data_IF_693599675134
#
_entry.id   IF_693599675134
#
_cell.length_a   1.000
_cell.length_b   1.000
_cell.length_c   1.000
_cell.angle_alpha   90.00
_cell.angle_beta   90.00
_cell.angle_gamma   90.00
#
_symmetry.space_group_name_H-M   'P 1'
#
loop_
_entity.id
_entity.type
_entity.pdbx_description
1 polymer ?
#
# COMPACT_ATOMS: atom_id res chain seq x y z
N UNK A 1 -12.36 -35.17 41.81
CA UNK A 1 -11.50 -35.63 40.81
C UNK A 1 -11.67 -37.08 40.47
N UNK A 2 -11.65 -36.02 39.04
CA UNK A 2 -11.75 -36.93 37.57
C UNK A 2 -10.08 -36.53 36.64
N UNK A 3 -9.69 -37.82 36.44
CA UNK A 3 -8.76 -38.15 35.52
C UNK A 3 -8.84 -38.10 34.19
N UNK A 4 -8.94 -36.42 33.51
CA UNK A 4 -8.69 -36.71 31.53
C UNK A 4 -7.75 -37.49 31.24
N UNK A 5 -8.11 -38.29 30.08
CA UNK A 5 -7.15 -39.33 29.71
C UNK A 5 -6.33 -38.40 28.59
N UNK A 6 -5.06 -38.67 29.03
CA UNK A 6 -4.14 -37.77 28.06
C UNK A 6 -3.31 -38.96 26.99
N UNK A 7 -4.43 -39.98 26.71
CA UNK A 7 -4.16 -41.14 25.28
C UNK A 7 -4.38 -41.03 23.98
N UNK A 8 -5.32 -39.93 23.99
CA UNK A 8 -5.67 -39.41 22.88
C UNK A 8 -5.26 -38.88 21.98
N UNK A 9 -4.23 -37.78 22.23
CA UNK A 9 -3.60 -36.51 21.55
C UNK A 9 -2.09 -37.35 21.03
N UNK A 10 -1.65 -38.25 21.73
CA UNK A 10 -0.70 -38.87 21.21
C UNK A 10 -0.65 -40.12 19.71
N UNK A 11 -2.14 -39.96 19.43
CA UNK A 11 -2.06 -41.16 18.45
C UNK A 11 -2.82 -40.39 17.19
N UNK A 12 -3.35 -39.09 17.54
CA UNK A 12 -3.19 -38.11 16.04
C UNK A 12 -2.04 -37.83 15.75
N UNK A 13 -1.11 -37.42 16.26
CA UNK A 13 -0.15 -37.01 15.94
C UNK A 13 1.41 -37.86 15.33
N UNK A 14 1.16 -39.19 15.75
CA UNK A 14 2.07 -40.30 15.19
C UNK A 14 1.38 -40.76 13.73
N UNK A 15 -0.29 -40.65 13.90
CA UNK A 15 -0.46 -40.61 12.27
C UNK A 15 -0.49 -39.87 11.33
N UNK A 16 -0.54 -38.54 11.87
CA UNK A 16 -0.17 -37.09 11.04
C UNK A 16 1.46 -37.20 10.51
N UNK A 17 2.31 -37.52 11.45
CA UNK A 17 3.58 -37.91 11.42
C UNK A 17 4.03 -39.01 10.04
N UNK A 18 2.77 -40.06 10.28
CA UNK A 18 3.36 -41.18 9.20
C UNK A 18 2.93 -40.48 7.85
N UNK A 19 1.62 -40.02 7.64
CA UNK A 19 1.58 -39.53 6.29
C UNK A 19 2.10 -38.28 6.05
N UNK A 20 2.52 -37.57 6.77
CA UNK A 20 3.77 -36.70 5.94
C UNK A 20 4.79 -37.05 5.28
N UNK A 21 5.63 -38.31 6.23
CA UNK A 21 6.97 -38.66 5.97
C UNK A 21 6.50 -39.68 4.96
N UNK A 22 5.20 -40.04 4.65
CA UNK A 22 4.55 -41.07 3.40
C UNK A 22 4.75 -40.20 2.19
N UNK A 23 3.95 -38.98 2.32
CA UNK A 23 3.70 -37.82 1.32
C UNK A 23 5.60 -37.57 0.51
N UNK A 24 6.19 -36.93 1.56
CA UNK A 24 7.86 -36.61 0.88
C UNK A 24 8.20 -37.82 0.68
N UNK A 25 8.06 -39.36 0.94
CA UNK A 25 8.71 -40.37 0.36
C UNK A 25 8.36 -40.53 -1.04
N UNK A 26 6.52 -40.45 -1.15
CA UNK A 26 6.40 -40.38 -2.53
C UNK A 26 6.98 -39.51 -3.57
N UNK A 27 6.83 -38.40 -2.83
CA UNK A 27 7.59 -36.89 -3.79
C UNK A 27 8.82 -37.02 -3.87
N UNK A 28 9.67 -37.92 -3.14
CA UNK A 28 11.32 -38.12 -3.41
C UNK A 28 11.27 -39.38 -4.55
N UNK A 29 10.56 -39.98 -4.70
CA UNK A 29 9.99 -41.09 -5.87
C UNK A 29 9.29 -40.84 -6.98
N UNK A 30 9.26 -39.56 -7.52
CA UNK A 30 9.12 -38.97 -8.92
C UNK A 30 9.93 -38.04 -9.04
N UNK A 31 11.20 -39.53 -10.53
CA UNK A 31 12.16 -38.85 -10.71
C UNK A 31 12.15 -38.44 -11.77
N UNK A 32 12.51 -36.91 -12.23
CA UNK A 32 12.15 -36.09 -13.09
C UNK A 32 12.51 -36.86 -14.66
N UNK A 33 11.26 -37.57 -15.19
CA UNK A 33 11.40 -38.37 -16.38
C UNK A 33 10.22 -38.09 -16.89
N UNK A 34 9.86 -36.92 -17.60
CA UNK A 34 8.58 -36.52 -18.24
C UNK A 34 7.81 -38.00 -18.82
N UNK A 35 6.76 -38.25 -18.36
CA UNK A 35 5.81 -38.90 -18.50
C UNK A 35 3.96 -38.33 -18.38
N UNK A 36 3.24 -37.99 -19.29
CA UNK A 36 2.11 -37.11 -19.18
C UNK A 36 0.87 -37.81 -18.01
N UNK A 37 1.21 -39.14 -17.80
CA UNK A 37 -0.07 -40.23 -16.96
C UNK A 37 0.75 -39.78 -15.55
N UNK A 38 1.59 -39.48 -15.21
CA UNK A 38 1.98 -39.14 -13.36
C UNK A 38 1.06 -37.53 -12.96
N UNK A 39 0.66 -37.07 -13.52
CA UNK A 39 0.02 -35.91 -13.54
C UNK A 39 -1.51 -36.05 -12.72
N UNK A 40 -2.61 -37.37 -13.59
CA UNK A 40 -3.64 -37.61 -13.15
C UNK A 40 -3.98 -38.37 -11.48
N UNK A 41 -2.55 -39.13 -11.19
CA UNK A 41 -2.29 -39.81 -9.75
C UNK A 41 -2.31 -38.66 -8.16
N UNK A 42 -1.24 -37.92 -9.03
CA UNK A 42 -1.14 -36.60 -7.87
C UNK A 42 -2.18 -35.41 -8.02
N UNK A 43 -2.90 -35.49 -8.81
CA UNK A 43 -4.59 -34.92 -9.32
C UNK A 43 -5.66 -35.27 -8.21
N UNK A 44 -5.55 -36.58 -8.42
CA UNK A 44 -6.71 -37.45 -7.57
C UNK A 44 -6.45 -37.08 -6.34
N UNK A 45 -4.52 -37.75 -5.56
CA UNK A 45 -4.21 -37.63 -4.57
C UNK A 45 -4.71 -36.21 -3.36
N UNK A 46 -4.33 -35.03 -4.48
CA UNK A 46 -4.68 -33.60 -4.08
C UNK A 46 -6.08 -33.57 -3.41
N UNK A 47 -7.07 -34.00 -4.52
CA UNK A 47 -8.31 -33.95 -4.62
C UNK A 47 -9.00 -34.67 -3.43
N UNK A 48 -8.21 -35.73 -3.16
CA UNK A 48 -8.53 -37.17 -1.83
C UNK A 48 -8.70 -36.14 -0.81
N UNK A 49 -7.53 -35.62 -0.34
CA UNK A 49 -6.75 -35.20 0.80
C UNK A 49 -7.43 -33.66 1.10
N UNK A 50 -8.23 -32.46 -0.05
CA UNK A 50 -9.04 -31.88 0.04
C UNK A 50 -10.29 -32.31 0.80
N UNK A 51 -11.24 -33.47 0.44
CA UNK A 51 -12.31 -34.16 0.95
C UNK A 51 -11.83 -34.90 2.17
N UNK A 52 -10.95 -35.22 2.75
CA UNK A 52 -10.74 -36.16 4.04
C UNK A 52 -10.58 -34.72 5.65
N UNK A 53 -10.71 -33.48 5.37
CA UNK A 53 -11.07 -33.02 6.36
C UNK A 53 -10.67 -31.45 6.21
N UNK A 54 -11.53 -30.81 6.35
CA UNK A 54 -11.24 -29.20 6.31
C UNK A 54 -10.53 -28.70 7.35
N UNK A 55 -9.62 -27.80 6.55
CA UNK A 55 -8.73 -26.97 6.75
C UNK A 55 -8.32 -25.99 5.60
N UNK A 56 -8.38 -25.01 5.07
CA UNK A 56 -8.04 -24.24 4.17
C UNK A 56 -6.26 -24.24 3.91
N UNK A 57 -5.85 -25.31 3.22
CA UNK A 57 -4.73 -25.04 2.50
C UNK A 57 -4.59 -24.91 1.67
N UNK A 58 -4.24 -23.12 1.49
CA UNK A 58 -3.83 -22.71 0.34
C UNK A 58 -2.66 -23.08 -0.29
N UNK A 59 -2.04 -24.73 -0.58
CA UNK A 59 -0.79 -24.39 -1.49
C UNK A 59 -0.81 -24.04 -2.51
N UNK A 60 -0.43 -22.89 -2.74
CA UNK A 60 0.06 -22.14 -3.78
C UNK A 60 1.30 -23.43 -4.79
N UNK A 61 0.47 -23.87 -5.96
CA UNK A 61 1.83 -24.66 -6.96
C UNK A 61 2.37 -23.62 -7.91
N UNK A 62 3.82 -23.36 -7.01
CA UNK A 62 4.54 -22.72 -7.80
C UNK A 62 5.16 -23.40 -9.16
N UNK A 63 4.67 -23.02 -10.24
CA UNK A 63 4.98 -23.97 -11.23
C UNK A 63 6.79 -23.53 -12.06
N UNK A 64 7.69 -24.51 -11.37
CA UNK A 64 8.95 -24.08 -11.44
C UNK A 64 9.76 -24.22 -13.10
N UNK A 65 8.70 -24.62 -14.11
CA UNK A 65 9.13 -24.86 -15.04
C UNK A 65 9.13 -22.80 -15.80
N UNK A 66 8.42 -21.90 -15.20
CA UNK A 66 8.01 -20.89 -15.75
C UNK A 66 9.71 -20.05 -15.76
N UNK A 67 10.87 -20.73 -14.94
CA UNK A 67 11.85 -19.67 -14.92
C UNK A 67 12.99 -20.19 -15.92
N UNK A 68 12.34 -21.24 -16.54
CA UNK A 68 13.79 -21.45 -18.09
C UNK A 68 13.11 -21.87 -19.03
N UNK A 69 12.57 -20.46 -20.11
CA UNK A 69 12.78 -20.44 -21.69
C UNK A 69 11.64 -19.41 -22.27
N UNK A 70 11.90 -18.48 -21.87
CA UNK A 70 11.48 -17.54 -23.01
C UNK A 70 12.23 -16.75 -23.25
N UNK A 71 12.88 -16.62 -24.20
CA UNK A 71 14.08 -15.91 -25.33
C UNK A 71 13.67 -14.81 -25.88
N UNK A 72 13.50 -13.29 -25.61
CA UNK A 72 12.38 -12.28 -25.52
C UNK A 72 12.65 -12.07 -26.43
N UNK A 73 12.57 -12.80 -27.82
CA UNK A 73 12.22 -12.07 -29.49
C UNK A 73 11.53 -12.82 -30.34
N UNK A 74 10.68 -13.61 -29.80
CA UNK A 74 9.19 -14.83 -30.86
C UNK A 74 8.31 -14.38 -30.37
N UNK A 75 7.57 -13.60 -29.01
CA UNK A 75 6.34 -13.72 -28.70
C UNK A 75 5.38 -12.12 -29.39
N UNK A 76 5.81 -12.01 -30.35
CA UNK A 76 5.22 -10.71 -31.29
C UNK A 76 4.47 -10.88 -32.85
N UNK A 77 3.67 -12.81 -32.81
CA UNK A 77 2.74 -12.43 -33.78
C UNK A 77 1.50 -13.16 -33.50
N UNK A 78 1.26 -13.62 -31.71
CA UNK A 78 0.01 -14.21 -31.97
C UNK A 78 -0.36 -14.34 -30.09
N UNK A 79 -0.63 -12.50 -30.28
CA UNK A 79 -1.62 -12.22 -29.05
C UNK A 79 -2.28 -11.23 -29.64
N UNK A 80 -3.52 -10.92 -30.33
CA UNK A 80 -4.49 -9.77 -29.78
C UNK A 80 -4.82 -9.61 -28.58
N UNK A 81 -4.45 -8.55 -27.85
CA UNK A 81 -4.43 -8.49 -26.51
C UNK A 81 -5.95 -7.63 -26.72
N UNK A 82 -6.23 -7.96 -25.02
CA UNK A 82 -7.49 -7.67 -24.69
C UNK A 82 -9.08 -8.47 -24.73
N UNK A 83 -8.49 -9.75 -24.32
CA UNK A 83 -9.61 -10.67 -23.50
C UNK A 83 -8.88 -11.39 -22.76
N UNK A 84 -9.16 -11.26 -21.74
CA UNK A 84 -9.48 -12.43 -20.20
C UNK A 84 -7.60 -12.74 -20.00
N UNK A 85 -6.57 -11.82 -20.27
CA UNK A 85 -5.37 -12.23 -19.33
C UNK A 85 -5.48 -12.23 -18.17
N UNK A 86 -5.26 -12.99 -17.34
CA UNK A 86 -5.10 -12.71 -15.70
C UNK A 86 -4.10 -11.69 -15.84
N UNK A 87 -4.52 -11.62 -14.58
CA UNK A 87 -3.26 -10.34 -13.93
C UNK A 87 -2.44 -10.68 -12.99
N UNK A 88 -1.33 -10.54 -13.54
CA UNK A 88 -0.24 -11.00 -12.27
C UNK A 88 0.57 -9.91 -11.76
N UNK A 89 1.03 -9.86 -10.81
CA UNK A 89 2.07 -9.42 -9.92
C UNK A 89 3.51 -9.39 -10.50
N UNK A 90 4.13 -10.39 -11.20
CA UNK A 90 5.16 -11.06 -11.52
C UNK A 90 5.60 -9.59 -12.82
N UNK A 91 4.55 -8.86 -13.56
CA UNK A 91 4.43 -7.84 -14.62
C UNK A 91 4.74 -6.96 -14.19
N UNK A 92 4.13 -6.44 -12.52
CA UNK A 92 4.30 -4.96 -12.47
C UNK A 92 6.00 -4.54 -12.06
N UNK A 93 5.74 -3.80 -12.72
CA UNK A 93 7.25 -2.92 -13.14
C UNK A 93 7.71 -2.06 -11.72
N UNK A 94 6.23 -1.01 -11.60
CA UNK A 94 6.78 -0.17 -11.03
C UNK A 94 5.08 1.02 -10.47
N UNK A 95 4.77 1.54 -9.44
CA UNK A 95 3.64 2.43 -9.33
C UNK A 95 4.28 3.86 -9.14
N UNK A 96 3.50 4.65 -10.37
CA UNK A 96 3.57 5.98 -10.70
C UNK A 96 2.94 6.50 -9.02
N UNK A 97 3.68 7.61 -9.03
CA UNK A 97 3.25 8.67 -7.95
C UNK A 97 3.08 10.09 -8.79
N UNK A 98 1.90 10.63 -8.72
CA UNK A 98 2.08 11.92 -9.34
C UNK A 98 2.91 12.91 -8.68
N UNK A 99 1.87 12.60 -7.46
CA UNK A 99 2.75 13.44 -5.99
C UNK A 99 2.68 12.31 -4.99
N UNK A 100 3.67 12.28 -3.98
CA UNK A 100 3.45 11.13 -2.77
C UNK A 100 4.01 12.18 -1.58
N UNK A 101 2.76 12.45 -0.52
CA UNK A 101 3.23 13.30 0.62
C UNK A 101 3.29 12.09 1.69
N UNK A 102 3.74 12.28 2.71
CA UNK A 102 4.13 11.55 3.76
C UNK A 102 4.08 12.52 5.29
N UNK A 103 3.21 12.73 5.88
CA UNK A 103 3.12 13.60 7.37
C UNK A 103 2.44 12.56 8.42
N UNK A 104 3.05 13.08 9.65
CA UNK A 104 3.18 12.35 10.86
C UNK A 104 2.66 13.93 11.87
N UNK A 105 1.62 13.54 12.61
CA UNK A 105 0.58 14.09 13.08
C UNK A 105 0.97 14.17 14.99
N UNK A 106 0.47 15.02 15.20
CA UNK A 106 0.64 15.16 16.83
C UNK A 106 -0.97 15.87 17.27
N UNK A 107 -1.24 14.95 18.14
CA UNK A 107 -3.12 15.57 18.42
C UNK A 107 -2.40 16.52 19.62
N UNK A 108 -2.50 18.01 19.64
CA UNK A 108 -2.13 18.88 20.87
C UNK A 108 -2.53 19.94 21.08
N UNK A 109 -4.01 19.59 21.48
CA UNK A 109 -5.43 20.81 22.02
C UNK A 109 -4.99 21.22 23.01
N UNK A 110 -5.19 23.09 22.36
CA UNK A 110 -5.00 23.64 23.94
C UNK A 110 -3.94 24.15 23.94
N UNK A 111 -2.65 23.60 22.98
CA UNK A 111 -1.34 24.09 22.83
C UNK A 111 -1.12 24.96 22.34
N UNK A 112 -0.18 26.62 22.98
CA UNK A 112 0.18 27.76 22.88
C UNK A 112 0.78 27.66 21.22
N UNK A 113 1.76 26.65 21.12
CA UNK A 113 2.66 26.72 19.91
C UNK A 113 2.60 24.85 18.96
N UNK A 114 2.00 25.36 17.97
CA UNK A 114 1.67 24.09 17.97
C UNK A 114 3.07 23.82 16.75
N UNK A 115 3.65 22.77 16.40
CA UNK A 115 4.92 22.13 15.89
C UNK A 115 4.53 21.96 14.62
N UNK A 116 5.12 23.01 13.72
CA UNK A 116 4.12 22.67 12.40
C UNK A 116 6.22 23.78 11.03
N UNK A 117 5.92 23.17 9.73
CA UNK A 117 6.56 23.51 8.73
C UNK A 117 5.37 24.90 8.83
N UNK A 118 6.47 26.35 8.99
CA UNK A 118 5.41 27.32 8.28
C UNK A 118 5.21 27.26 7.00
N UNK A 119 6.07 26.58 5.93
CA UNK A 119 6.29 27.07 4.51
C UNK A 119 5.35 25.38 3.91
N UNK A 120 4.55 24.44 4.92
CA UNK A 120 3.67 23.91 4.40
C UNK A 120 2.49 24.16 4.20
N UNK A 121 1.98 25.15 4.60
CA UNK A 121 0.57 26.14 4.29
C UNK A 121 -0.39 26.17 4.80
N UNK A 122 0.06 25.12 6.66
CA UNK A 122 -0.82 25.06 7.86
C UNK A 122 -1.33 25.82 8.91
N UNK A 123 -2.21 25.67 9.47
CA UNK A 123 -2.76 26.92 10.26
C UNK A 123 -3.69 26.06 10.93
N UNK A 124 -3.83 24.93 11.53
CA UNK A 124 -4.48 24.22 12.28
C UNK A 124 -4.65 24.57 14.04
N UNK A 125 -4.84 24.74 14.79
CA UNK A 125 -4.81 25.16 16.16
C UNK A 125 -4.52 23.63 17.16
N UNK A 126 -4.60 22.51 16.71
CA UNK A 126 -4.57 21.31 17.61
C UNK A 126 -4.14 20.53 17.78
N UNK A 127 -2.98 20.56 16.29
CA UNK A 127 -2.70 19.35 15.60
C UNK A 127 -0.71 19.72 15.19
N UNK A 128 -0.06 19.20 15.70
CA UNK A 128 1.57 19.11 15.18
C UNK A 128 1.84 18.41 14.07
N UNK A 129 2.62 18.82 13.32
CA UNK A 129 2.80 18.18 12.52
C UNK A 129 4.67 17.93 11.64
N UNK A 130 4.77 16.57 11.13
CA UNK A 130 5.97 16.75 10.58
C UNK A 130 6.09 16.13 9.51
N UNK A 131 6.40 16.65 8.44
CA UNK A 131 6.57 16.25 6.89
C UNK A 131 7.98 15.48 7.11
N UNK A 132 7.38 13.97 6.75
CA UNK A 132 8.88 13.32 6.48
C UNK A 132 8.94 13.02 5.15
N UNK A 133 8.01 13.03 4.38
CA UNK A 133 7.82 13.39 2.69
C UNK A 133 7.20 14.54 2.07
N UNK A 134 8.09 15.55 1.73
CA UNK A 134 6.92 16.98 1.47
C UNK A 134 6.88 16.45 -0.50
N UNK A 135 5.58 17.17 -0.60
CA UNK A 135 5.25 17.16 -2.01
C UNK A 135 4.96 18.76 -2.48
N UNK A 136 4.47 18.71 -3.55
CA UNK A 136 4.06 19.94 -4.44
C UNK A 136 5.70 21.11 -5.14
N UNK A 137 6.78 20.36 -5.44
CA UNK A 137 7.59 20.60 -5.80
C UNK A 137 7.98 20.18 -7.12
N UNK A 138 9.17 20.24 -7.93
CA UNK A 138 8.88 19.88 -9.74
C UNK A 138 9.70 18.69 -8.90
N UNK A 139 10.68 18.28 -8.33
CA UNK A 139 11.53 17.23 -8.17
C UNK A 139 11.06 15.82 -7.18
N UNK A 140 9.81 16.79 -6.18
CA UNK A 140 8.98 15.35 -5.72
C UNK A 140 7.21 14.79 -6.10
N UNK A 141 7.30 14.99 -7.91
CA UNK A 141 6.13 15.09 -8.95
C UNK A 141 7.11 13.61 -10.09
N UNK A 142 5.68 13.71 -10.55
CA UNK A 142 6.32 12.20 -11.41
C UNK A 142 7.49 11.15 -10.96
N UNK A 143 7.16 10.72 -9.40
CA UNK A 143 7.98 9.25 -9.30
C UNK A 143 7.30 7.98 -9.63
N UNK A 144 8.76 6.90 -10.06
CA UNK A 144 7.67 5.94 -9.74
C UNK A 144 8.70 5.06 -8.72
N UNK A 145 7.83 4.38 -8.23
CA UNK A 145 8.61 3.47 -7.02
C UNK A 145 8.59 1.98 -7.69
N UNK A 146 9.71 1.50 -8.41
CA UNK A 146 10.05 0.18 -8.88
C UNK A 146 9.91 -1.10 -7.63
N UNK A 147 9.56 -1.86 -8.80
CA UNK A 147 9.07 -3.31 -7.66
C UNK A 147 10.32 -3.92 -7.21
N UNK A 148 10.52 -4.05 -5.59
CA UNK A 148 11.52 -4.53 -5.03
C UNK A 148 12.74 -2.93 -4.72
N UNK A 149 12.21 -1.69 -5.19
CA UNK A 149 12.98 -0.81 -4.59
C UNK A 149 12.49 -0.15 -3.60
N UNK A 150 13.18 1.17 -3.07
CA UNK A 150 12.82 1.96 -2.14
C UNK A 150 12.75 2.93 -2.49
N UNK A 151 11.77 3.75 -1.53
CA UNK A 151 11.69 5.39 -1.90
C UNK A 151 12.63 6.10 -2.13
N UNK A 152 12.87 6.83 -3.26
CA UNK A 152 13.77 7.33 -3.44
C UNK A 152 14.33 8.70 -2.74
N UNK A 153 15.42 8.48 -1.56
CA UNK A 153 15.80 10.05 -0.78
C UNK A 153 15.71 11.44 -1.54
N UNK A 154 16.34 11.16 -3.16
CA UNK A 154 16.84 12.56 -3.78
C UNK A 154 14.90 13.06 -4.13
N UNK A 155 14.05 12.21 -4.19
CA UNK A 155 12.79 12.87 -4.64
C UNK A 155 12.34 14.04 -3.50
N UNK A 156 13.18 13.85 -2.40
CA UNK A 156 12.49 14.74 -1.31
C UNK A 156 13.94 15.82 -1.19
N UNK A 157 14.15 16.95 -1.55
CA UNK A 157 15.57 17.36 -1.40
C UNK A 157 15.71 17.95 -0.03
N UNK A 158 17.20 17.50 0.95
CA UNK A 158 16.87 17.38 2.41
C UNK A 158 16.69 19.22 2.55
N UNK A 159 16.72 20.28 1.74
CA UNK A 159 16.34 21.74 2.32
C UNK A 159 14.97 21.47 2.77
N UNK A 160 14.05 20.62 2.06
CA UNK A 160 12.79 20.24 2.14
C UNK A 160 12.35 19.52 3.69
N UNK A 161 12.84 18.69 3.70
CA UNK A 161 12.84 17.80 4.70
C UNK A 161 12.63 18.95 6.28
N UNK A 162 11.76 18.17 7.12
CA UNK A 162 11.86 18.98 8.35
C UNK A 162 12.38 18.81 9.32
N UNK A 163 13.11 19.04 9.88
CA UNK A 163 13.84 18.58 10.91
C UNK A 163 12.59 19.29 12.08
N UNK A 164 12.12 18.30 13.18
CA UNK A 164 11.83 18.61 14.31
C UNK A 164 12.56 18.82 15.61
N UNK A 165 12.17 19.78 15.99
CA UNK A 165 13.10 21.05 17.15
C UNK A 165 12.73 20.76 18.50
N UNK A 166 11.62 19.84 18.60
CA UNK A 166 11.04 19.80 19.96
C UNK A 166 10.62 18.07 20.00
N UNK A 167 10.15 17.37 21.31
CA UNK A 167 9.23 16.13 21.40
C UNK A 167 7.96 15.94 20.53
N UNK A 168 8.01 15.15 19.95
CA UNK A 168 6.60 14.96 19.35
C UNK A 168 5.96 13.26 19.75
N UNK A 169 4.50 13.27 19.88
CA UNK A 169 4.35 12.15 19.96
C UNK A 169 3.06 11.73 18.56
N UNK A 170 3.59 10.98 18.07
CA UNK A 170 3.04 9.92 16.28
C UNK A 170 1.64 9.83 17.21
N UNK A 171 0.49 10.57 16.73
CA UNK A 171 -1.31 9.80 16.55
C UNK A 171 -1.20 9.63 15.44
N UNK A 172 -1.14 9.90 14.29
CA UNK A 172 -1.38 9.94 13.00
C UNK A 172 -0.28 10.44 12.21
N UNK A 173 -0.24 8.79 11.03
CA UNK A 173 0.40 9.21 9.89
C UNK A 173 -0.26 8.46 8.51
N UNK A 174 -0.29 10.04 7.70
CA UNK A 174 -1.04 9.98 6.53
C UNK A 174 0.35 10.11 5.34
N UNK A 175 -0.12 8.98 4.09
CA UNK A 175 0.06 8.76 3.01
C UNK A 175 -0.28 9.12 2.30
N UNK A 176 -0.42 10.86 1.64
CA UNK A 176 -1.05 11.16 0.41
C UNK A 176 -0.55 10.55 -0.91
N UNK A 177 -1.47 9.78 -1.63
CA UNK A 177 -0.81 9.43 -3.12
C UNK A 177 -1.57 9.77 -3.81
N UNK A 178 -1.23 11.06 -4.90
CA UNK A 178 -1.83 11.72 -6.05
C UNK A 178 -1.59 11.43 -7.02
N UNK A 179 -2.46 11.18 -7.83
CA UNK A 179 -2.73 10.91 -9.33
C UNK A 179 -1.24 9.65 -9.84
N UNK A 180 -2.15 8.33 -9.11
CA UNK A 180 -1.38 6.96 -8.78
C UNK A 180 -1.61 5.97 -10.17
N UNK A 181 -0.36 5.50 -10.97
CA UNK A 181 -1.25 4.83 -11.90
C UNK A 181 0.40 3.31 -11.66
N UNK A 182 0.00 2.74 -12.79
CA UNK A 182 1.47 1.74 -13.00
C UNK A 182 1.98 1.55 -14.13
N UNK A 183 3.26 1.35 -14.01
CA UNK A 183 3.97 0.60 -14.93
C UNK A 183 3.50 -0.93 -14.98
N UNK A 184 3.27 -1.56 -16.11
CA UNK A 184 3.03 -2.96 -16.31
C UNK A 184 2.84 -3.44 -17.55
N UNK A 185 3.93 -4.31 -17.82
CA UNK A 185 4.19 -5.06 -19.06
C UNK A 185 4.82 -4.19 -20.09
N UNK A 186 5.97 -3.29 -19.58
CA UNK A 186 6.17 -2.29 -20.34
C UNK A 186 5.21 -1.22 -21.16
N UNK A 187 3.95 -1.38 -20.22
CA UNK A 187 2.78 0.38 -20.43
C UNK A 187 2.18 0.79 -18.98
N UNK A 188 2.13 1.94 -19.48
CA UNK A 188 1.48 2.64 -18.66
C UNK A 188 0.44 2.94 -18.66
N UNK A 189 -0.20 2.58 -17.31
CA UNK A 189 -1.66 2.85 -16.37
C UNK A 189 -2.03 3.97 -15.97
N UNK A 190 -2.61 4.94 -16.37
CA UNK A 190 -3.31 6.20 -15.25
C UNK A 190 -4.56 6.71 -15.68
N UNK A 191 -4.59 7.42 -14.16
CA UNK A 191 -6.16 8.05 -14.36
C UNK A 191 -6.39 8.88 -15.40
N UNK A 192 -5.79 9.17 -16.20
CA UNK A 192 -5.70 10.79 -16.69
C UNK A 192 -4.60 10.50 -17.93
N UNK A 193 -5.17 11.18 -18.90
CA UNK A 193 -4.36 11.49 -20.04
C UNK A 193 -3.55 12.92 -20.09
N UNK A 194 -2.61 12.74 -19.93
CA UNK A 194 -1.25 14.16 -19.91
C UNK A 194 -1.21 14.66 -21.34
N UNK A 195 -2.28 15.24 -21.49
CA UNK A 195 -2.45 15.49 -23.01
C UNK A 195 -1.41 16.91 -23.57
N UNK A 196 -0.66 16.50 -23.33
CA UNK A 196 0.82 17.58 -24.77
C UNK A 196 0.92 19.60 -23.42
N UNK A 197 0.53 19.45 -22.36
CA UNK A 197 0.97 20.56 -21.84
C UNK A 197 2.01 20.08 -20.52
N UNK A 198 3.43 20.54 -21.14
CA UNK A 198 4.71 20.06 -20.33
C UNK A 198 4.02 20.02 -18.73
N UNK A 199 4.79 19.18 -19.21
CA UNK A 199 4.93 18.22 -16.93
C UNK A 199 5.11 19.69 -15.65
N UNK A 200 5.94 20.62 -16.32
CA UNK A 200 6.07 21.93 -15.34
C UNK A 200 5.20 23.28 -15.99
N UNK A 201 3.98 23.07 -17.06
CA UNK A 201 3.05 24.23 -17.07
C UNK A 201 3.29 24.97 -18.33
N UNK A 202 4.81 24.26 -18.78
CA UNK A 202 5.33 24.37 -19.88
C UNK A 202 5.09 23.72 -21.44
N UNK A 203 5.60 24.13 -22.81
CA UNK A 203 5.26 22.96 -23.55
C UNK A 203 6.95 22.35 -23.36
N UNK A 204 7.75 21.89 -23.07
CA UNK A 204 8.79 21.35 -22.95
C UNK A 204 8.97 19.87 -23.06
N UNK A 205 7.67 19.52 -21.72
CA UNK A 205 8.56 18.25 -20.97
C UNK A 205 6.58 17.64 -21.20
N UNK A 206 6.36 17.00 -22.39
CA UNK A 206 5.15 16.48 -22.72
C UNK A 206 4.83 14.60 -22.23
N UNK A 207 5.75 14.23 -21.01
CA UNK A 207 5.55 12.77 -20.67
C UNK A 207 5.94 12.49 -19.57
N UNK A 208 4.78 12.30 -18.51
CA UNK A 208 5.10 12.30 -16.99
C UNK A 208 5.98 10.76 -16.95
N UNK A 209 7.11 10.36 -17.74
CA UNK A 209 7.57 9.17 -16.86
C UNK A 209 9.34 9.88 -17.96
N UNK A 210 9.20 11.05 -18.00
CA UNK A 210 10.60 11.65 -18.35
C UNK A 210 11.66 11.21 -17.64
N UNK A 211 11.43 11.24 -16.58
CA UNK A 211 12.73 10.89 -15.17
C UNK A 211 13.28 9.30 -15.52
N UNK A 212 12.78 8.39 -16.31
CA UNK A 212 12.82 6.96 -16.44
C UNK A 212 12.87 6.60 -18.08
N UNK A 213 14.11 7.36 -18.19
CA UNK A 213 14.41 6.69 -19.60
C UNK A 213 14.00 5.31 -20.52
N UNK A 214 14.11 4.41 -19.74
CA UNK A 214 13.35 3.33 -19.99
C UNK A 214 11.94 2.92 -20.74
N UNK A 215 11.34 4.28 -20.13
CA UNK A 215 9.68 3.47 -19.86
C UNK A 215 9.36 5.29 -20.80
N UNK A 216 10.49 5.73 -20.94
CA UNK A 216 10.00 7.49 -22.15
C UNK A 216 8.98 6.93 -23.34
N UNK A 217 9.02 5.80 -23.97
CA UNK A 217 8.34 5.28 -25.38
C UNK A 217 7.43 4.63 -24.88
N UNK A 218 6.88 3.67 -24.05
CA UNK A 218 5.85 2.72 -23.92
C UNK A 218 4.87 3.43 -23.58
N UNK A 219 3.58 1.93 -24.58
CA UNK A 219 2.19 2.51 -24.53
C UNK A 219 1.30 3.36 -23.37
N UNK A 220 0.59 3.88 -23.60
CA UNK A 220 0.04 4.89 -22.52
C UNK A 220 -1.20 4.65 -22.38
N UNK A 221 -2.56 4.12 -21.99
CA UNK A 221 -3.75 3.57 -21.36
C UNK A 221 -4.24 4.80 -20.06
N UNK A 222 -5.20 5.32 -20.41
CA UNK A 222 -6.00 5.45 -19.26
C UNK A 222 -6.97 4.23 -18.65
N UNK A 223 -6.77 3.91 -17.79
CA UNK A 223 -7.02 3.01 -16.82
C UNK A 223 -7.18 3.87 -15.21
N UNK A 224 -8.53 4.05 -14.79
CA UNK A 224 -8.52 4.15 -13.47
C UNK A 224 -8.00 3.54 -12.45
N UNK A 225 -7.44 4.19 -11.26
CA UNK A 225 -7.29 2.83 -10.23
C UNK A 225 -7.47 2.98 -8.83
N UNK A 226 -8.11 1.75 -8.10
CA UNK A 226 -9.10 1.59 -7.14
C UNK A 226 -8.14 1.16 -6.12
N UNK A 227 -8.44 1.77 -4.76
CA UNK A 227 -7.51 1.60 -4.05
C UNK A 227 -8.77 0.38 -3.45
N UNK A 228 -8.35 -0.77 -1.93
CA UNK A 228 -9.09 -1.27 -1.74
C UNK A 228 -11.05 -0.70 -0.81
N UNK A 229 -11.81 -1.34 -1.51
CA UNK A 229 -12.99 -1.16 -0.13
C UNK A 229 -13.42 0.32 -0.84
N UNK A 230 -12.78 0.74 -2.16
CA UNK A 230 -13.69 2.23 -2.70
C UNK A 230 -14.17 1.55 -4.31
N UNK A 231 -15.13 1.78 -4.84
CA UNK A 231 -16.39 1.85 -6.21
C UNK A 231 -15.82 2.71 -6.76
N UNK A 232 -15.27 4.47 -6.50
CA UNK A 232 -15.08 5.01 -7.62
C UNK A 232 -13.59 5.71 -7.52
N UNK A 233 -13.17 5.91 -8.39
CA UNK A 233 -11.81 6.77 -8.92
C UNK A 233 -11.59 7.85 -8.28
N UNK A 234 -10.96 8.11 -7.35
CA UNK A 234 -10.25 9.19 -7.05
C UNK A 234 -8.75 9.91 -7.44
N UNK A 235 -8.61 10.95 -7.44
CA UNK A 235 -6.96 11.38 -8.10
C UNK A 235 -6.38 11.69 -6.29
N UNK A 236 -6.52 11.82 -5.37
CA UNK A 236 -5.89 11.96 -4.19
C UNK A 236 -7.20 10.52 -3.44
N UNK A 237 -6.09 9.70 -2.77
CA UNK A 237 -6.32 8.70 -1.60
C UNK A 237 -5.69 8.74 -0.58
N UNK A 238 -5.80 9.27 0.63
CA UNK A 238 -4.93 9.11 1.68
C UNK A 238 -4.99 7.80 2.87
N UNK A 239 -3.93 7.44 3.17
CA UNK A 239 -3.71 5.66 3.82
C UNK A 239 -3.63 6.66 5.04
N UNK A 240 -4.34 6.73 5.92
CA UNK A 240 -4.17 7.28 7.47
C UNK A 240 -3.34 6.52 8.29
N UNK A 241 -2.74 6.20 8.94
CA UNK A 241 -2.04 5.31 9.64
C UNK A 241 -2.33 5.85 11.36
N UNK A 242 -3.52 5.65 12.27
CA UNK A 242 -4.10 5.99 13.68
C UNK A 242 -3.84 5.02 14.54
N UNK A 243 -3.54 5.28 15.64
CA UNK A 243 -3.51 4.78 16.70
C UNK A 243 -4.65 3.90 17.13
N UNK A 244 -3.89 2.51 17.46
CA UNK A 244 -5.34 1.98 17.68
C UNK A 244 -6.69 1.87 18.67
N UNK A 245 -5.69 2.78 20.04
CA UNK A 245 -6.98 2.76 20.50
C UNK A 245 -7.79 4.31 20.37
N UNK A 246 -7.40 4.63 19.15
CA UNK A 246 -8.59 5.69 18.84
C UNK A 246 -9.19 4.69 17.38
N UNK A 247 -8.47 4.57 16.61
CA UNK A 247 -9.87 4.11 15.71
C UNK A 247 -9.20 1.67 15.71
N UNK A 248 -9.83 1.33 16.22
CA UNK A 248 -9.31 0.02 16.68
C UNK A 248 -9.46 -1.07 15.60
N UNK A 249 -9.95 -0.78 14.46
CA UNK A 249 -9.70 -1.28 13.49
C UNK A 249 -10.01 -0.52 11.84
N UNK A 250 -9.50 -1.43 10.95
CA UNK A 250 -9.61 -0.19 9.90
C UNK A 250 -10.71 0.07 9.30
N UNK A 251 -11.00 1.24 8.74
CA UNK A 251 -12.71 1.61 8.19
C UNK A 251 -11.63 2.38 6.71
N UNK A 252 -12.69 2.35 5.60
CA UNK A 252 -12.83 3.43 4.68
C UNK A 252 -13.87 4.15 4.62
N UNK A 253 -13.63 5.64 4.38
CA UNK A 253 -14.10 6.90 4.89
C UNK A 253 -14.17 7.15 3.48
N UNK A 254 -15.38 7.81 3.07
CA UNK A 254 -15.75 8.77 1.79
C UNK A 254 -16.06 9.76 2.68
N UNK A 255 -15.84 11.07 2.16
CA UNK A 255 -15.37 12.09 2.85
C UNK A 255 -16.09 13.14 2.08
N UNK A 256 -17.57 13.94 2.62
CA UNK A 256 -18.29 14.93 1.98
C UNK A 256 -17.06 16.22 1.78
N UNK A 257 -16.80 17.73 1.30
CA UNK A 257 -16.52 18.52 1.13
C UNK A 257 -17.08 19.76 0.53
N UNK A 258 -17.03 20.91 0.78
CA UNK A 258 -17.89 22.28 0.56
C UNK A 258 -16.54 22.75 0.26
N UNK A 259 -16.73 23.47 -0.79
CA UNK A 259 -15.59 24.85 -1.08
C UNK A 259 -16.45 26.31 -0.94
N UNK A 260 -15.62 27.01 -0.13
CA UNK A 260 -15.96 28.14 0.08
C UNK A 260 -15.07 29.37 -0.80
N UNK A 261 -15.10 29.56 -1.64
CA UNK A 261 -14.71 30.67 -2.07
C UNK A 261 -14.13 31.82 -2.27
N UNK A 262 -14.98 32.09 -1.02
CA UNK A 262 -15.03 33.89 -0.96
C UNK A 262 -14.33 33.46 0.57
N UNK A 263 -14.39 32.94 1.50
CA UNK A 263 -13.40 32.53 2.64
C UNK A 263 -12.23 31.39 2.41
N UNK A 264 -12.14 30.95 1.27
CA UNK A 264 -10.79 29.79 1.01
C UNK A 264 -10.87 29.14 1.74
N UNK A 265 -12.31 28.65 2.27
CA UNK A 265 -12.56 27.64 3.37
C UNK A 265 -12.51 26.07 2.57
N UNK A 266 -12.56 25.11 3.36
CA UNK A 266 -13.40 23.66 3.18
C UNK A 266 -13.81 22.92 4.11
N UNK A 267 -14.95 23.23 3.62
CA UNK A 267 -16.13 22.73 5.19
C UNK A 267 -15.87 20.90 4.84
N UNK A 268 -15.39 19.79 5.80
CA UNK A 268 -15.59 18.59 5.83
C UNK A 268 -16.88 17.68 6.61
N UNK A 269 -17.51 16.70 6.27
CA UNK A 269 -18.17 15.99 6.40
C UNK A 269 -17.96 14.68 6.27
N UNK A 270 -18.45 12.94 7.15
CA UNK A 270 -18.29 12.25 6.79
C UNK A 270 -19.42 11.64 5.94
N UNK A 271 -19.01 11.27 4.64
CA UNK A 271 -20.25 10.74 3.89
C UNK A 271 -20.69 9.36 4.15
N UNK A 272 -19.82 8.76 3.71
CA UNK A 272 -20.21 6.88 3.37
C UNK A 272 -18.85 6.71 4.45
N UNK A 273 -19.11 5.28 5.17
CA UNK A 273 -17.80 4.43 5.64
C UNK A 273 -18.20 3.22 5.84
N UNK A 274 -17.43 1.85 5.52
CA UNK A 274 -17.36 0.48 5.51
C UNK A 274 -18.03 -0.03 7.00
N UNK A 275 -18.02 0.93 7.57
CA UNK A 275 -18.42 0.56 8.71
C UNK A 275 -19.03 1.74 9.91
N UNK A 276 -20.17 1.10 11.02
CA UNK A 276 -20.33 2.53 11.57
C UNK A 276 -19.05 2.91 12.17
N UNK A 277 -18.74 4.13 12.66
CA UNK A 277 -18.53 4.82 13.08
C UNK A 277 -18.76 5.16 14.94
N UNK A 278 -17.54 5.19 15.97
CA UNK A 278 -17.55 5.96 16.87
C UNK A 278 -17.81 7.62 17.18
N UNK A 279 -18.30 7.95 17.84
CA UNK A 279 -18.34 9.21 18.35
C UNK A 279 -17.00 9.99 18.22
N UNK A 280 -16.11 9.06 18.73
CA UNK A 280 -14.55 9.47 18.70
C UNK A 280 -14.05 9.23 17.61
N UNK A 281 -14.16 8.06 17.14
CA UNK A 281 -13.51 7.77 15.39
C UNK A 281 -13.80 9.13 15.02
N UNK A 282 -15.24 9.64 14.72
CA UNK A 282 -15.78 10.73 13.76
C UNK A 282 -15.18 12.01 14.32
N UNK A 283 -15.22 12.56 15.28
CA UNK A 283 -14.55 13.86 15.22
C UNK A 283 -13.14 13.79 14.97
N UNK A 284 -12.42 12.57 16.08
CA UNK A 284 -10.90 12.46 15.53
C UNK A 284 -10.57 12.22 13.75
N UNK A 285 -11.31 12.28 12.53
CA UNK A 285 -11.40 11.90 11.34
C UNK A 285 -11.43 13.18 10.79
N UNK A 286 -12.56 13.88 11.31
CA UNK A 286 -12.85 15.14 10.85
C UNK A 286 -12.58 16.42 11.48
N UNK A 287 -11.82 16.36 12.79
CA UNK A 287 -10.59 17.33 13.14
C UNK A 287 -9.74 17.38 12.21
N UNK A 288 -9.00 15.88 12.05
CA UNK A 288 -7.84 16.03 11.18
C UNK A 288 -8.64 16.21 9.57
N UNK A 289 -9.16 16.12 9.01
CA UNK A 289 -9.17 16.54 7.79
C UNK A 289 -9.60 18.20 7.73
N UNK A 290 -9.90 18.60 8.40
CA UNK A 290 -10.10 19.66 8.81
C UNK A 290 -8.66 20.77 8.97
N UNK A 291 -8.15 20.01 9.95
CA UNK A 291 -7.00 21.21 10.42
C UNK A 291 -6.06 20.13 9.39
N UNK A 292 -5.62 19.23 8.63
CA UNK A 292 -4.80 18.86 8.23
C UNK A 292 -4.41 19.46 7.18
N UNK A 293 -3.15 18.64 6.23
CA UNK A 293 -2.16 19.70 5.50
C UNK A 293 -3.53 20.11 4.28
N UNK A 294 -3.53 21.18 3.84
CA UNK A 294 -4.72 22.01 3.19
C UNK A 294 -4.29 21.49 1.73
N UNK A 295 -2.91 20.80 1.20
CA UNK A 295 -2.83 20.83 -0.11
C UNK A 295 -3.40 19.75 -0.28
N UNK A 296 -4.18 19.08 -0.64
CA UNK A 296 -5.01 17.83 -1.03
C UNK A 296 -6.35 18.43 -0.33
N UNK A 297 -7.39 17.26 -0.90
CA UNK A 297 -8.89 17.14 -0.17
C UNK A 297 -8.83 16.15 0.02
N UNK A 298 -9.35 15.60 1.20
CA UNK A 298 -9.26 14.61 1.99
C UNK A 298 -10.78 14.35 1.82
N UNK A 299 -10.89 13.40 0.25
CA UNK A 299 -12.24 12.69 -0.02
C UNK A 299 -12.10 10.89 -0.04
N UNK A 300 -10.98 10.74 0.00
CA UNK A 300 -11.16 9.21 0.30
C UNK A 300 -10.04 9.04 1.68
N UNK A 301 -10.31 8.36 2.16
CA UNK A 301 -9.25 7.89 3.46
C UNK A 301 -9.46 6.46 3.78
N UNK A 302 -8.46 5.54 3.77
CA UNK A 302 -8.26 4.54 4.53
C UNK A 302 -7.86 4.94 5.48
N UNK A 303 -8.56 4.10 6.73
CA UNK A 303 -7.97 4.38 7.68
C UNK A 303 -7.38 3.20 8.67
N UNK A 304 -6.11 3.57 9.15
CA UNK A 304 -5.85 1.95 9.40
C UNK A 304 -4.82 1.87 11.16
N UNK A 305 -5.94 1.17 11.94
CA UNK A 305 -4.61 0.78 12.76
C UNK A 305 -3.27 0.52 13.12
N UNK A 306 -2.48 1.17 13.71
CA UNK A 306 -1.46 0.63 14.30
C UNK A 306 -1.08 0.89 15.63
N UNK A 307 0.00 0.16 16.17
CA UNK A 307 0.15 0.15 17.42
C UNK A 307 1.33 1.08 17.92
N UNK A 308 1.01 2.18 18.23
CA UNK A 308 1.28 3.81 18.51
C UNK A 308 1.19 4.16 20.20
N UNK A 309 0.84 4.84 20.30
CA UNK A 309 1.68 6.14 19.88
C UNK A 309 3.49 6.24 19.59
N UNK A 310 4.09 6.73 18.84
CA UNK A 310 5.65 6.12 19.11
C UNK A 310 6.15 7.82 19.11
N UNK A 311 6.62 7.77 20.45
CA UNK A 311 7.51 9.08 20.82
C UNK A 311 8.77 9.66 20.10
N UNK A 312 8.96 10.66 19.95
CA UNK A 312 10.01 11.04 19.47
C UNK A 312 10.64 12.45 20.16
N UNK A 313 11.53 11.99 20.65
CA UNK A 313 12.49 12.64 21.13
C UNK A 313 13.65 13.72 21.16
N UNK A 314 13.74 14.56 21.49
CA UNK A 314 15.38 15.72 20.47
C UNK A 314 16.54 15.50 21.46
N UNK A 315 16.83 15.20 22.62
CA UNK A 315 17.72 15.12 24.06
C UNK A 315 17.57 13.83 24.61
N UNK A 316 16.50 12.88 24.60
CA UNK A 316 16.19 11.68 24.78
C UNK A 316 17.22 10.72 24.42
N UNK A 317 17.49 9.66 24.55
CA UNK A 317 18.11 8.09 24.72
C UNK A 317 16.57 7.21 23.40
N UNK A 318 16.83 6.22 22.54
CA UNK A 318 15.76 5.95 21.91
C UNK A 318 15.80 4.56 23.14
N UNK A 319 14.25 4.44 23.95
CA UNK A 319 13.72 3.00 24.51
C UNK A 319 12.78 2.60 23.31
N UNK A 320 13.09 1.62 22.40
CA UNK A 320 12.11 0.95 22.07
C UNK A 320 11.26 -0.29 22.59
N UNK A 321 11.48 -0.53 23.49
CA UNK A 321 10.19 -1.36 24.37
C UNK A 321 9.09 -0.46 24.92
N UNK A 322 9.60 0.71 25.19
CA UNK A 322 8.69 1.96 25.11
C UNK A 322 7.74 2.92 23.91
N UNK A 323 8.19 2.39 23.25
CA UNK A 323 8.26 3.04 21.88
C UNK A 323 8.50 4.54 21.92
N UNK A 324 9.61 4.92 22.43
CA UNK A 324 10.24 6.21 22.57
C UNK A 324 11.54 5.96 21.73
N UNK A 325 11.68 6.89 20.78
CA UNK A 325 12.90 7.01 19.48
C UNK A 325 14.01 8.67 19.49
N UNK A 326 14.76 8.61 19.83
CA UNK A 326 15.39 9.36 19.74
C UNK A 326 15.99 10.05 17.94
N UNK A 327 15.73 11.34 17.75
CA UNK A 327 15.88 11.77 16.44
C UNK A 327 17.22 11.74 15.91
N UNK A 328 17.94 11.72 16.89
CA UNK A 328 19.27 11.53 16.65
C UNK A 328 19.97 9.91 16.16
N UNK A 329 19.05 8.55 17.04
CA UNK A 329 19.51 7.36 16.67
C UNK A 329 18.29 7.20 15.65
N UNK A 330 17.75 7.80 15.21
CA UNK A 330 16.17 7.24 14.48
C UNK A 330 15.76 7.65 13.37
N UNK A 331 15.12 7.09 12.44
CA UNK A 331 14.55 7.37 11.15
C UNK A 331 12.91 7.09 11.29
N UNK A 332 11.96 8.00 10.68
CA UNK A 332 10.49 7.02 9.94
C UNK A 332 10.69 6.46 8.67
N UNK A 333 10.85 5.44 8.45
CA UNK A 333 11.03 5.02 7.08
C UNK A 333 9.65 4.06 7.01
N UNK A 334 9.15 4.92 5.29
CA UNK A 334 7.82 3.74 4.81
C UNK A 334 8.57 2.74 3.69
N UNK A 335 7.85 1.36 3.93
CA UNK A 335 8.34 0.35 3.04
C UNK A 335 6.74 0.22 1.86
N UNK A 336 7.10 0.32 1.00
CA UNK A 336 6.03 -0.44 0.03
C UNK A 336 6.61 -1.69 -0.14
N UNK A 337 5.53 -3.50 -0.46
CA UNK A 337 5.89 -4.23 -0.67
C UNK A 337 4.91 -4.70 -1.52
N UNK A 338 5.66 -4.62 -3.36
CA UNK A 338 4.93 -4.25 -4.27
C UNK A 338 4.60 -6.10 -4.90
N UNK A 339 4.58 -6.77 -4.10
CA UNK A 339 5.39 -8.29 -4.22
C UNK A 339 3.34 -8.28 -4.76
N UNK A 340 2.49 -7.96 -3.58
CA UNK A 340 1.26 -7.98 -4.43
C UNK A 340 0.32 -6.89 -3.96
N UNK A 341 0.97 -5.96 -4.83
CA UNK A 341 -0.01 -4.80 -5.00
C UNK A 341 -1.20 -4.83 -5.86
N UNK A 342 -1.13 -5.32 -7.06
CA UNK A 342 -2.87 -5.70 -7.56
C UNK A 342 -3.82 -6.81 -7.24
N UNK A 343 -4.74 -6.62 -7.26
CA UNK A 343 -5.87 -7.79 -7.35
C UNK A 343 -5.57 -8.03 -8.48
N UNK A 344 -5.58 -9.43 -8.26
CA UNK A 344 -5.67 -10.51 -9.22
C UNK A 344 -6.69 -10.73 -9.95
N UNK A 345 -7.95 -10.85 -8.96
CA UNK A 345 -9.13 -11.55 -9.39
C UNK A 345 -9.59 -11.05 -10.81
N UNK A 346 -9.96 -11.56 -11.81
CA UNK A 346 -10.40 -10.96 -13.04
C UNK A 346 -11.57 -10.21 -13.09
N UNK A 347 -12.40 -11.03 -12.13
CA UNK A 347 -13.91 -9.95 -11.92
C UNK A 347 -13.31 -8.56 -10.96
N UNK A 348 -12.43 -8.23 -10.37
CA UNK A 348 -11.89 -6.93 -9.96
C UNK A 348 -11.04 -6.02 -11.08
N UNK A 349 -9.92 -6.70 -11.28
CA UNK A 349 -8.89 -6.32 -11.87
C UNK A 349 -9.41 -6.97 -13.70
N UNK A 350 -9.15 -5.84 -14.73
CA UNK A 350 -9.64 -5.95 -15.95
C UNK A 350 -8.79 -5.41 -17.14
N UNK A 351 -7.96 -5.52 -17.81
CA UNK A 351 -6.90 -4.58 -18.51
C UNK A 351 -8.06 -4.70 -19.74
N UNK A 352 -9.05 -5.22 -20.25
CA UNK A 352 -9.93 -5.02 -21.06
C UNK A 352 -10.79 -3.79 -21.13
N UNK A 353 -11.22 -4.07 -19.71
CA UNK A 353 -12.06 -2.86 -19.24
C UNK A 353 -11.19 -2.44 -18.22
N UNK A 354 -10.54 -1.13 -18.69
CA UNK A 354 -9.25 -0.70 -18.12
C UNK A 354 -8.95 -0.40 -16.78
N UNK A 355 -9.43 -0.84 -15.99
CA UNK A 355 -9.89 -1.13 -14.67
C UNK A 355 -8.64 -1.36 -13.62
N UNK A 356 -8.13 -0.59 -13.11
CA UNK A 356 -6.77 -1.50 -12.23
C UNK A 356 -7.42 -1.23 -10.52
N UNK A 357 -7.43 -2.15 -10.20
CA UNK A 357 -7.71 -2.15 -8.79
C UNK A 357 -6.43 -2.99 -7.97
N UNK A 358 -6.13 -2.25 -6.83
CA UNK A 358 -5.08 -2.29 -5.70
C UNK A 358 -5.48 -3.49 -4.64
N UNK A 359 -5.09 -4.58 -4.77
CA UNK A 359 -4.71 -5.15 -3.38
C UNK A 359 -4.44 -4.56 -2.07
N UNK A 360 -5.33 -5.67 -1.07
CA UNK A 360 -5.19 -5.61 0.22
C UNK A 360 -4.64 -6.26 0.95
N UNK A 361 -3.79 -6.08 2.28
CA UNK A 361 -3.52 -7.33 3.36
C UNK A 361 -4.95 -7.65 4.31
N UNK A 362 -4.73 -8.74 5.01
CA UNK A 362 -6.06 -8.81 5.87
C UNK A 362 -6.17 -7.80 7.14
N UNK A 363 -5.55 -6.40 6.73
CA UNK A 363 -5.74 -5.62 7.61
C UNK A 363 -6.26 -4.13 6.71
N UNK A 364 -6.20 -4.45 5.03
CA UNK A 364 -6.74 -3.58 4.64
C UNK A 364 -5.83 -2.71 4.32
N UNK A 365 -4.49 -3.00 4.49
CA UNK A 365 -3.35 -2.09 3.80
C UNK A 365 -3.19 -2.46 2.52
N UNK A 366 -3.27 -1.05 1.80
CA UNK A 366 -2.67 -1.25 0.25
C UNK A 366 -1.36 -1.09 -0.04
N UNK A 367 -0.73 -1.99 -1.45
CA UNK A 367 0.24 -1.72 -1.93
C UNK A 367 1.69 -2.48 -0.68
N UNK A 368 1.40 -2.84 0.01
CA UNK A 368 2.22 -3.79 0.87
C UNK A 368 3.02 -2.53 2.21
N UNK A 369 2.22 -1.17 2.12
CA UNK A 369 2.59 0.01 2.56
C UNK A 369 2.48 -0.59 3.76
N UNK A 370 4.29 -0.27 5.21
CA UNK A 370 4.64 -0.49 5.88
C UNK A 370 4.93 0.53 6.74
N UNK A 371 4.81 1.34 8.03
CA UNK A 371 5.32 2.23 8.43
C UNK A 371 6.52 1.81 10.14
N UNK A 372 7.73 1.99 10.11
CA UNK A 372 8.63 1.18 10.59
C UNK A 372 9.88 2.43 11.06
N UNK A 373 9.73 2.76 12.83
CA UNK A 373 10.95 3.25 12.98
C UNK A 373 12.15 2.55 13.17
N UNK A 374 13.27 2.86 11.90
CA UNK A 374 14.57 2.69 12.00
C UNK A 374 15.79 2.85 12.68
N UNK A 375 16.46 2.13 13.11
CA UNK A 375 17.76 2.58 14.02
C UNK A 375 18.89 3.06 12.68
N UNK A 376 19.45 4.49 12.83
CA UNK A 376 20.50 4.78 11.92
C UNK A 376 21.93 4.47 11.72
#
# INVERSE_FOLDING_TARGET
MKRHDTKSKGRYERKFAAALVSLILILSTIDCGGNKKDSKELTNLLTLLSLAGGTNLKTRIVDSNFSSGISASSASSLINPHSGQLVSNALLQGIYFGELEIVAYDYRPGETDQIHNPASGFVGPDWSYWVVAPSGYTEGRYNILKVGDQIDPNWYPPSRRQKITSDFEIDAFEINMYSVGIVYDNEFYTPFEYAGVGVDGGGSETNVLYKYPEWTQIPQHIAPVLFPGFTDVSLATNVIFVRKDIVPTPVVVKMNYTIDTEASTITYSIGNTSRTLANEERDFILSLARQGTTRRVYSDLLVIPYEGPWKITQDGKSDPANKIYSVNESEIFVKFDLSNALDTDPAETDFSVPKIRFAADGQNVPLGLKLELVSK
#
